data_IF_197176042559
#
_entry.id   IF_197176042559
#
_cell.length_a   1.000
_cell.length_b   1.000
_cell.length_c   1.000
_cell.angle_alpha   90.00
_cell.angle_beta   90.00
_cell.angle_gamma   90.00
#
_symmetry.space_group_name_H-M   'P 1'
#
loop_
_entity.id
_entity.type
_entity.pdbx_description
1 polymer ?
#
# COMPACT_ATOMS: atom_id res chain seq x y z
N UNK A 1 -54.69 74.86 -29.02
CA UNK A 1 -55.51 74.05 -30.15
C UNK A 1 -55.05 73.23 -30.87
N UNK A 2 -55.29 71.79 -31.11
CA UNK A 2 -54.97 70.45 -31.57
C UNK A 2 -53.77 69.99 -31.28
N UNK A 3 -54.24 68.82 -30.65
CA UNK A 3 -53.98 67.06 -30.96
C UNK A 3 -53.11 66.77 -31.42
N UNK A 4 -52.42 65.46 -30.96
CA UNK A 4 -53.43 64.24 -30.87
C UNK A 4 -52.39 63.28 -30.69
N UNK A 5 -53.16 62.47 -29.77
CA UNK A 5 -52.60 60.66 -29.15
C UNK A 5 -51.15 60.37 -30.04
N UNK A 6 -50.40 60.07 -29.43
CA UNK A 6 -49.64 58.37 -29.26
C UNK A 6 -49.70 58.25 -28.13
N UNK A 7 -50.01 56.45 -27.79
CA UNK A 7 -50.22 55.32 -27.29
C UNK A 7 -49.20 54.39 -26.72
N UNK A 8 -48.89 54.83 -25.61
CA UNK A 8 -48.06 53.74 -25.03
C UNK A 8 -47.99 52.78 -24.54
N UNK A 9 -47.26 51.93 -25.38
CA UNK A 9 -47.10 50.38 -24.97
C UNK A 9 -45.46 49.63 -25.11
N UNK A 10 -45.13 49.59 -23.84
CA UNK A 10 -43.51 48.70 -23.80
C UNK A 10 -43.68 47.97 -24.35
N UNK A 11 -42.02 47.68 -25.50
CA UNK A 11 -42.38 46.40 -26.33
C UNK A 11 -41.54 45.30 -25.07
N UNK A 12 -41.22 44.72 -24.24
CA UNK A 12 -40.66 43.95 -23.53
C UNK A 12 -39.73 43.09 -24.70
N UNK A 13 -38.55 43.57 -24.99
CA UNK A 13 -37.83 42.04 -25.97
C UNK A 13 -37.44 41.09 -25.57
N UNK A 14 -38.24 40.28 -25.66
CA UNK A 14 -37.90 38.97 -24.85
C UNK A 14 -36.36 38.10 -25.85
N UNK A 15 -35.41 38.27 -25.02
CA UNK A 15 -34.34 37.84 -25.56
C UNK A 15 -34.18 35.62 -25.45
N UNK A 16 -34.80 35.47 -26.24
CA UNK A 16 -34.62 33.82 -26.74
C UNK A 16 -32.86 33.29 -26.15
N UNK A 17 -32.87 32.95 -24.83
CA UNK A 17 -31.66 32.43 -24.78
C UNK A 17 -32.07 31.07 -25.15
N UNK A 18 -31.52 30.84 -26.69
CA UNK A 18 -31.23 29.48 -27.48
C UNK A 18 -30.09 28.78 -26.66
N UNK A 19 -30.81 27.83 -25.71
CA UNK A 19 -29.94 26.52 -25.48
C UNK A 19 -29.08 25.92 -26.82
N UNK A 20 -28.34 26.41 -27.03
CA UNK A 20 -27.25 24.91 -28.07
C UNK A 20 -27.16 24.25 -26.48
N UNK A 21 -27.73 22.90 -26.53
CA UNK A 21 -27.78 21.89 -26.23
C UNK A 21 -26.62 21.22 -27.23
N UNK A 22 -25.22 21.94 -26.56
CA UNK A 22 -24.10 20.69 -27.02
C UNK A 22 -24.53 19.36 -26.25
N UNK A 23 -24.60 18.28 -26.94
CA UNK A 23 -24.37 17.04 -26.21
C UNK A 23 -22.95 17.44 -25.48
N UNK A 24 -22.82 16.79 -24.22
CA UNK A 24 -21.95 16.45 -23.74
C UNK A 24 -21.45 15.33 -24.51
N UNK A 25 -21.08 14.93 -25.84
CA UNK A 25 -20.70 13.49 -25.98
C UNK A 25 -19.62 13.19 -24.86
N UNK A 26 -19.91 12.29 -24.04
CA UNK A 26 -18.93 11.15 -23.17
C UNK A 26 -18.00 11.15 -24.48
N UNK A 27 -16.70 11.91 -24.32
CA UNK A 27 -15.48 10.58 -25.43
C UNK A 27 -15.94 10.07 -24.38
N UNK A 28 -15.66 8.66 -24.92
CA UNK A 28 -14.70 7.86 -24.22
C UNK A 28 -13.82 7.60 -24.87
N UNK A 29 -13.08 8.13 -22.87
CA UNK A 29 -11.79 8.05 -23.42
C UNK A 29 -11.33 6.60 -23.39
N UNK A 30 -10.75 6.24 -24.46
CA UNK A 30 -10.64 5.07 -24.27
C UNK A 30 -9.69 4.46 -23.67
N UNK A 31 -10.32 3.88 -22.21
CA UNK A 31 -9.88 2.95 -21.83
C UNK A 31 -8.28 2.73 -21.91
N UNK A 32 -7.40 2.96 -21.55
CA UNK A 32 -6.08 2.66 -22.00
C UNK A 32 -5.59 1.31 -21.30
N UNK A 33 -5.28 -0.01 -22.21
CA UNK A 33 -5.46 -1.43 -21.47
C UNK A 33 -4.15 -1.36 -20.29
N UNK A 34 -4.60 -1.64 -19.34
CA UNK A 34 -3.41 -1.67 -18.42
C UNK A 34 -3.55 -2.96 -17.72
N UNK A 35 -2.68 -3.56 -17.86
CA UNK A 35 -2.03 -4.84 -17.36
C UNK A 35 -1.25 -4.45 -15.64
N UNK A 36 -1.74 -4.87 -14.25
CA UNK A 36 -1.29 -4.74 -13.43
C UNK A 36 -1.01 -6.38 -12.98
N UNK A 37 0.50 -6.19 -12.51
CA UNK A 37 0.79 -7.96 -12.34
C UNK A 37 1.29 -7.41 -10.63
N UNK A 38 0.99 -8.34 -9.67
CA UNK A 38 1.24 -8.11 -8.31
C UNK A 38 1.40 -9.71 -8.30
N UNK A 39 2.84 -9.93 -6.96
CA UNK A 39 3.09 -11.26 -6.49
C UNK A 39 2.04 -11.88 -5.66
N UNK A 40 1.58 -13.05 -5.94
CA UNK A 40 1.08 -13.52 -4.78
C UNK A 40 1.21 -14.90 -4.66
N UNK A 41 2.38 -15.07 -4.68
CA UNK A 41 3.27 -15.49 -3.60
C UNK A 41 3.01 -16.97 -3.90
N UNK A 42 2.99 -17.14 -5.25
CA UNK A 42 2.57 -19.00 -5.64
C UNK A 42 3.68 -19.62 -6.47
N UNK A 43 4.67 -18.72 -7.46
CA UNK A 43 5.06 -19.09 -8.05
C UNK A 43 6.66 -18.66 -7.44
N UNK A 44 7.07 -19.90 -6.68
CA UNK A 44 8.40 -19.75 -6.23
C UNK A 44 9.71 -20.21 -7.46
N UNK A 45 10.48 -19.02 -7.39
CA UNK A 45 11.42 -19.26 -8.73
C UNK A 45 12.76 -19.75 -8.35
N UNK A 46 12.72 -19.45 -6.86
CA UNK A 46 13.93 -19.03 -5.98
C UNK A 46 14.58 -17.42 -5.80
N UNK A 47 13.67 -16.87 -6.45
CA UNK A 47 14.12 -15.39 -6.61
C UNK A 47 12.91 -14.49 -6.64
N UNK A 48 13.23 -13.37 -5.78
CA UNK A 48 12.26 -12.23 -5.73
C UNK A 48 11.70 -12.23 -6.97
N UNK A 49 10.98 -11.95 -7.36
CA UNK A 49 9.56 -11.43 -8.36
C UNK A 49 10.89 -11.90 -9.91
N UNK A 50 11.92 -12.26 -9.78
CA UNK A 50 12.78 -12.56 -11.34
C UNK A 50 11.68 -12.95 -12.62
N UNK A 51 11.21 -13.77 -12.31
CA UNK A 51 10.13 -14.56 -12.97
C UNK A 51 8.73 -13.21 -13.46
N UNK A 52 8.49 -12.50 -12.68
CA UNK A 52 7.73 -11.72 -12.92
C UNK A 52 8.41 -10.25 -13.24
N UNK A 53 9.30 -10.38 -12.90
CA UNK A 53 10.70 -9.01 -13.75
C UNK A 53 10.54 -9.06 -14.90
N UNK A 54 11.07 -10.37 -15.94
CA UNK A 54 11.72 -10.66 -17.13
C UNK A 54 10.18 -10.85 -17.84
N UNK A 55 9.00 -11.15 -17.69
CA UNK A 55 7.73 -11.41 -18.01
C UNK A 55 7.29 -10.39 -18.29
N UNK A 56 6.94 -9.15 -17.16
CA UNK A 56 6.38 -7.95 -17.53
C UNK A 56 7.13 -7.34 -18.48
N UNK A 57 8.93 -7.15 -18.64
CA UNK A 57 9.36 -6.18 -18.77
C UNK A 57 9.19 -6.69 -20.51
N UNK A 58 9.07 -8.66 -20.98
CA UNK A 58 9.08 -8.90 -22.05
C UNK A 58 7.68 -7.98 -22.65
N UNK A 59 6.70 -8.31 -22.22
CA UNK A 59 4.84 -7.91 -22.35
C UNK A 59 5.21 -6.70 -22.47
N UNK A 60 5.52 -5.88 -21.75
CA UNK A 60 5.68 -4.36 -21.89
C UNK A 60 6.63 -4.37 -23.47
N UNK A 61 7.11 -4.47 -23.91
CA UNK A 61 7.97 -4.38 -25.09
C UNK A 61 7.08 -5.20 -26.46
N UNK A 62 6.40 -5.88 -25.88
CA UNK A 62 5.86 -6.76 -27.08
C UNK A 62 4.45 -6.10 -27.05
N UNK A 63 3.72 -5.60 -26.47
CA UNK A 63 2.67 -4.52 -26.37
C UNK A 63 2.78 -3.27 -26.27
N UNK A 64 3.21 -2.51 -26.93
CA UNK A 64 3.66 -0.98 -26.82
C UNK A 64 2.14 0.06 -26.45
N UNK A 65 1.29 -0.47 -26.51
CA UNK A 65 -0.20 0.02 -26.51
C UNK A 65 -0.79 -0.09 -25.28
N UNK A 66 -0.47 -1.22 -24.45
CA UNK A 66 -0.40 -1.81 -23.53
C UNK A 66 0.00 -1.17 -22.28
N UNK A 67 -0.54 -0.57 -20.79
CA UNK A 67 0.38 0.14 -19.93
C UNK A 67 0.74 -1.31 -18.97
N UNK A 68 1.73 -1.16 -18.48
CA UNK A 68 2.08 -1.99 -17.17
C UNK A 68 2.57 -1.61 -15.63
N UNK A 69 1.84 -2.24 -14.87
CA UNK A 69 1.94 -1.55 -13.08
C UNK A 69 2.75 -2.89 -12.64
N UNK A 70 4.24 -2.94 -12.39
CA UNK A 70 4.62 -4.09 -11.74
C UNK A 70 4.58 -2.94 -9.78
N UNK A 71 4.45 -3.95 -9.12
CA UNK A 71 4.24 -3.60 -7.43
C UNK A 71 5.70 -4.33 -6.87
N UNK A 72 6.52 -4.04 -6.02
CA UNK A 72 7.40 -4.40 -5.78
C UNK A 72 8.48 -4.28 -6.78
N UNK A 73 8.45 -3.93 -8.13
CA UNK A 73 9.36 -4.04 -8.71
C UNK A 73 10.01 -3.19 -9.13
N UNK A 74 11.78 -2.92 -9.67
CA UNK A 74 12.47 -2.09 -9.77
C UNK A 74 12.95 -2.74 -11.28
N UNK A 75 13.02 -1.48 -12.07
CA UNK A 75 13.79 -1.87 -13.53
C UNK A 75 15.10 -0.92 -13.49
N UNK A 76 15.90 -1.57 -13.92
CA UNK A 76 17.11 -0.76 -14.66
C UNK A 76 16.99 0.16 -15.96
N UNK A 77 16.32 -0.06 -16.51
CA UNK A 77 15.64 0.05 -17.69
C UNK A 77 14.24 0.41 -18.48
N UNK A 78 13.27 1.26 -18.32
CA UNK A 78 11.67 0.34 -18.13
C UNK A 78 11.60 1.01 -19.53
N UNK A 79 10.73 0.54 -20.43
CA UNK A 79 9.94 0.72 -21.57
C UNK A 79 9.17 1.87 -20.81
N UNK A 80 8.59 2.69 -21.73
CA UNK A 80 7.81 4.24 -21.23
C UNK A 80 6.32 3.61 -20.95
N UNK A 81 5.64 2.45 -21.62
CA UNK A 81 4.43 1.99 -20.65
C UNK A 81 4.98 0.85 -19.89
N UNK A 82 5.95 1.25 -18.89
CA UNK A 82 5.79 0.03 -17.66
C UNK A 82 6.66 0.99 -16.64
N UNK A 83 5.73 0.75 -15.80
CA UNK A 83 6.27 1.21 -14.58
C UNK A 83 6.26 0.41 -12.98
N UNK A 84 7.42 0.50 -12.69
CA UNK A 84 7.32 -0.17 -11.03
C UNK A 84 7.79 0.57 -9.75
N UNK A 85 6.76 0.02 -9.37
CA UNK A 85 6.09 0.95 -7.59
C UNK A 85 6.86 -0.02 -6.67
N UNK A 86 7.55 1.36 -6.33
CA UNK A 86 8.85 0.97 -4.84
C UNK A 86 8.41 1.56 -3.63
N UNK A 87 8.79 1.27 -2.60
CA UNK A 87 8.44 1.85 -1.40
C UNK A 87 9.23 1.88 -0.32
N UNK A 88 9.38 2.77 0.54
CA UNK A 88 10.47 2.58 1.96
C UNK A 88 9.71 2.22 2.48
N UNK A 89 9.65 0.84 2.91
CA UNK A 89 9.39 0.34 3.42
C UNK A 89 9.94 0.05 5.15
N UNK A 90 11.31 0.77 5.09
CA UNK A 90 12.08 0.95 6.42
C UNK A 90 11.64 2.40 6.97
N UNK A 91 10.94 2.95 6.33
CA UNK A 91 10.27 4.02 6.88
C UNK A 91 9.24 3.99 7.74
N UNK A 92 8.21 2.84 7.35
CA UNK A 92 7.17 2.01 8.59
C UNK A 92 7.36 1.33 9.20
N UNK A 93 8.49 0.54 8.93
CA UNK A 93 8.94 -0.84 9.58
C UNK A 93 9.69 0.29 10.47
N UNK A 94 10.34 1.51 10.47
CA UNK A 94 11.31 1.84 11.82
C UNK A 94 10.35 2.77 13.03
N UNK A 95 8.60 3.35 12.11
CA UNK A 95 7.80 3.71 13.07
C UNK A 95 6.97 2.99 13.80
N UNK A 96 6.79 1.82 12.98
CA UNK A 96 6.57 0.71 14.23
C UNK A 96 7.55 -0.27 15.17
N UNK A 97 8.84 0.14 14.82
CA UNK A 97 9.55 -0.69 15.46
C UNK A 97 9.46 0.35 16.85
N UNK A 98 9.80 2.15 17.03
CA UNK A 98 9.74 2.81 17.67
C UNK A 98 8.47 3.05 18.63
N UNK A 99 7.31 2.30 17.87
CA UNK A 99 6.12 2.40 18.72
C UNK A 99 6.05 0.89 19.24
N UNK A 100 6.61 -0.41 19.25
CA UNK A 100 6.94 -1.19 19.82
C UNK A 100 7.80 -1.02 21.03
N UNK A 101 9.39 -0.27 20.72
CA UNK A 101 9.96 -0.44 21.90
C UNK A 101 9.56 1.01 22.83
N UNK A 102 8.85 1.70 22.86
CA UNK A 102 7.79 2.22 23.69
C UNK A 102 7.19 1.90 24.41
N UNK A 103 6.05 0.66 23.67
CA UNK A 103 5.75 0.23 24.88
C UNK A 103 5.46 -1.40 25.26
N UNK A 104 7.01 -1.84 24.93
CA UNK A 104 7.18 -2.93 25.53
C UNK A 104 7.92 -2.61 27.45
N UNK A 105 7.00 -3.43 27.77
CA UNK A 105 7.31 -3.75 29.37
C UNK A 105 8.46 -4.79 29.73
N UNK A 106 8.64 -5.30 28.68
CA UNK A 106 9.72 -6.61 28.74
C UNK A 106 11.14 -6.38 28.15
N UNK A 107 11.19 -5.19 27.38
CA UNK A 107 12.37 -4.78 26.96
C UNK A 107 12.26 -6.05 25.82
N UNK A 108 11.93 -7.34 25.52
CA UNK A 108 11.94 -8.07 24.00
C UNK A 108 10.36 -7.93 22.96
N UNK A 109 10.66 -7.67 21.86
CA UNK A 109 10.02 -7.40 20.89
C UNK A 109 10.42 -8.56 20.19
N UNK A 110 9.61 -8.93 19.25
CA UNK A 110 9.52 -9.60 17.99
C UNK A 110 8.86 -9.28 16.99
N UNK A 111 9.52 -9.60 15.25
CA UNK A 111 9.05 -9.60 14.06
C UNK A 111 9.14 -10.67 13.63
N UNK A 112 7.82 -11.55 13.08
CA UNK A 112 7.68 -12.66 12.04
C UNK A 112 7.51 -12.03 10.85
N UNK A 113 8.56 -12.57 9.88
CA UNK A 113 8.66 -11.88 8.29
C UNK A 113 8.40 -12.92 7.82
N UNK A 114 8.16 -12.72 6.54
CA UNK A 114 7.89 -13.57 5.59
C UNK A 114 9.15 -14.06 4.63
N UNK A 115 8.71 -14.32 3.62
CA UNK A 115 10.15 -14.64 2.53
C UNK A 115 11.51 -13.62 2.35
N UNK A 116 12.29 -13.84 3.00
CA UNK A 116 13.93 -13.20 2.63
C UNK A 116 14.08 -12.26 1.68
N UNK A 117 13.28 -11.18 0.93
CA UNK A 117 12.95 -10.58 -0.21
C UNK A 117 13.60 -8.76 0.31
N UNK A 118 14.10 -8.25 -0.81
CA UNK A 118 13.72 -6.58 -0.73
C UNK A 118 13.25 -5.90 0.09
N UNK A 119 11.92 -5.90 0.23
CA UNK A 119 10.89 -5.42 0.82
C UNK A 119 10.38 -5.85 2.20
N UNK A 120 10.80 -7.26 2.57
CA UNK A 120 11.05 -7.53 3.84
C UNK A 120 11.95 -7.37 4.60
N UNK A 121 13.47 -7.46 4.06
CA UNK A 121 14.20 -7.09 4.74
C UNK A 121 14.44 -5.57 5.00
N UNK A 122 13.89 -4.81 4.40
CA UNK A 122 13.45 -2.98 4.82
C UNK A 122 12.80 -3.06 5.36
N UNK A 123 11.58 -4.10 5.39
CA UNK A 123 10.81 -3.54 6.61
C UNK A 123 11.84 -4.35 8.26
N UNK A 124 12.39 -5.28 8.02
CA UNK A 124 12.55 -6.13 9.40
C UNK A 124 13.77 -5.04 10.02
N UNK A 125 14.81 -4.55 8.86
CA UNK A 125 15.99 -3.31 8.92
C UNK A 125 15.14 -1.97 9.71
N UNK A 126 14.53 -2.06 9.15
CA UNK A 126 13.32 -0.42 9.88
C UNK A 126 12.75 -0.74 11.03
N UNK A 127 11.99 -2.10 11.57
CA UNK A 127 11.71 -1.99 12.64
C UNK A 127 12.87 -2.31 13.99
N UNK A 128 14.20 -3.16 13.41
CA UNK A 128 14.87 -3.43 14.61
C UNK A 128 15.63 -1.92 14.41
N UNK A 129 15.89 -1.22 13.89
CA UNK A 129 16.07 0.31 13.99
C UNK A 129 15.44 1.26 14.83
N UNK A 130 14.55 1.23 14.22
CA UNK A 130 13.05 2.05 15.40
C UNK A 130 13.34 1.19 16.49
N UNK A 131 13.28 0.32 17.00
CA UNK A 131 13.28 -0.52 18.57
C UNK A 131 14.39 0.15 19.07
N UNK A 132 15.39 -0.08 18.72
CA UNK A 132 16.94 0.24 19.09
C UNK A 132 16.90 1.89 19.37
N UNK A 133 16.06 3.07 18.03
CA UNK A 133 16.36 4.07 18.70
C UNK A 133 15.28 4.78 19.60
N UNK A 134 13.81 3.85 20.01
CA UNK A 134 13.40 4.13 20.80
C UNK A 134 13.76 3.25 22.48
N UNK A 135 13.94 2.38 22.64
CA UNK A 135 14.73 1.82 23.22
C UNK A 135 15.61 1.14 23.36
N UNK A 136 17.05 1.57 23.98
CA UNK A 136 18.39 1.35 22.95
C UNK A 136 18.57 0.08 24.00
N UNK A 137 17.97 -0.64 24.94
CA UNK A 137 17.89 -1.56 25.86
C UNK A 137 17.05 -3.14 25.56
N UNK A 138 16.04 -3.01 24.39
CA UNK A 138 15.41 -3.87 23.95
C UNK A 138 15.93 -4.94 23.21
N UNK A 139 16.10 -6.07 23.25
CA UNK A 139 16.08 -6.61 22.29
C UNK A 139 15.13 -7.38 20.91
N UNK A 140 15.61 -6.96 19.78
CA UNK A 140 14.87 -6.95 18.81
C UNK A 140 14.63 -9.17 18.58
N UNK A 141 14.04 -9.83 18.57
CA UNK A 141 13.76 -11.44 17.71
C UNK A 141 13.41 -10.85 16.32
N UNK A 142 13.86 -11.93 15.90
CA UNK A 142 12.99 -12.04 14.64
C UNK A 142 13.56 -13.23 13.47
N UNK A 143 12.62 -13.81 12.82
CA UNK A 143 13.07 -14.99 11.85
C UNK A 143 11.88 -14.71 10.72
N UNK A 144 12.80 -15.21 9.58
CA UNK A 144 12.26 -15.51 8.15
C UNK A 144 11.22 -16.87 8.10
N UNK A 145 9.72 -16.57 8.03
CA UNK A 145 9.34 -18.31 7.27
C UNK A 145 9.50 -18.16 5.92
N UNK A 146 9.66 -19.09 5.30
CA UNK A 146 9.92 -19.38 4.08
C UNK A 146 8.11 -19.41 3.21
N UNK A 147 7.67 -18.36 3.87
CA UNK A 147 6.29 -18.18 3.12
C UNK A 147 5.72 -16.71 3.10
N UNK A 148 4.53 -16.54 2.54
CA UNK A 148 3.69 -15.21 2.77
C UNK A 148 2.84 -16.20 3.15
N UNK A 149 2.57 -17.11 2.57
CA UNK A 149 0.83 -18.03 2.84
C UNK A 149 0.66 -19.13 3.92
N UNK A 150 1.78 -19.17 4.71
CA UNK A 150 1.74 -20.23 5.81
C UNK A 150 0.96 -19.23 7.57
N UNK A 151 0.09 -18.89 7.28
CA UNK A 151 -0.60 -18.68 8.71
C UNK A 151 -0.06 -19.77 10.06
N UNK A 152 0.17 -20.92 9.74
CA UNK A 152 -0.19 -21.47 10.84
C UNK A 152 1.37 -21.40 11.44
N UNK A 153 2.78 -21.75 10.31
CA UNK A 153 3.84 -21.72 10.20
C UNK A 153 4.10 -19.62 11.26
N UNK A 154 3.23 -18.93 11.20
CA UNK A 154 3.85 -18.16 11.51
C UNK A 154 3.01 -17.82 12.65
N UNK A 155 1.87 -18.43 13.28
CA UNK A 155 1.31 -18.48 14.37
C UNK A 155 2.10 -19.05 15.57
N UNK A 156 2.69 -20.29 15.24
CA UNK A 156 3.83 -21.30 15.69
C UNK A 156 5.02 -20.17 16.29
N UNK A 157 5.57 -19.56 15.25
CA UNK A 157 6.73 -18.98 15.48
C UNK A 157 6.41 -17.68 16.48
N UNK A 158 5.19 -17.19 16.36
CA UNK A 158 4.54 -16.03 17.12
C UNK A 158 4.57 -16.56 18.69
N UNK A 159 4.12 -17.73 18.59
CA UNK A 159 4.18 -18.12 20.61
C UNK A 159 5.16 -18.83 20.84
N UNK A 160 6.48 -19.07 20.24
CA UNK A 160 8.17 -19.03 20.18
C UNK A 160 8.61 -18.17 21.07
N UNK A 161 8.45 -16.56 20.21
CA UNK A 161 8.60 -15.69 20.66
C UNK A 161 8.27 -15.32 21.89
N UNK A 162 6.75 -15.37 22.16
CA UNK A 162 6.54 -14.85 23.51
C UNK A 162 6.49 -15.83 24.42
N UNK A 163 6.70 -17.16 24.00
CA UNK A 163 7.65 -17.85 25.36
C UNK A 163 9.25 -17.26 25.88
N UNK A 164 9.88 -16.74 24.74
CA UNK A 164 11.10 -15.99 24.75
C UNK A 164 10.76 -14.74 25.32
N UNK A 165 9.45 -14.42 25.95
CA UNK A 165 9.51 -13.15 27.23
C UNK A 165 8.88 -11.92 25.71
N UNK A 166 8.83 -11.93 24.63
CA UNK A 166 8.52 -10.73 23.11
C UNK A 166 6.70 -10.24 23.90
N UNK A 167 6.40 -8.97 24.05
CA UNK A 167 5.73 -8.46 24.82
C UNK A 167 5.02 -7.46 23.78
N UNK A 168 5.64 -7.70 22.89
CA UNK A 168 5.46 -6.47 21.45
C UNK A 168 5.67 -7.50 19.82
N UNK A 169 4.49 -7.94 19.21
CA UNK A 169 4.85 -8.62 17.96
C UNK A 169 4.46 -8.11 16.63
N UNK A 170 5.73 -7.55 15.91
CA UNK A 170 4.93 -6.83 14.22
C UNK A 170 4.82 -8.55 13.45
N UNK A 171 4.06 -8.46 12.62
CA UNK A 171 3.85 -9.72 11.10
C UNK A 171 3.63 -9.43 10.05
N UNK A 172 4.89 -9.25 9.44
CA UNK A 172 5.38 -8.63 8.33
C UNK A 172 5.57 -9.86 7.56
N UNK A 173 4.36 -10.54 6.63
CA UNK A 173 4.89 -11.52 5.46
C UNK A 173 3.45 -11.90 5.25
N UNK A 174 2.95 -11.15 4.75
CA UNK A 174 1.61 -11.82 3.96
C UNK A 174 0.69 -12.24 5.41
N UNK A 175 -0.31 -13.29 4.79
CA UNK A 175 -1.13 -14.56 5.32
C UNK A 175 0.09 -15.01 6.49
N UNK A 176 0.99 -15.10 6.75
CA UNK A 176 1.65 -15.60 7.71
C UNK A 176 1.86 -14.65 8.83
N UNK A 177 2.49 -13.58 8.42
CA UNK A 177 2.13 -12.18 9.40
C UNK A 177 1.04 -12.29 9.72
N UNK A 178 -0.18 -12.09 8.99
CA UNK A 178 -1.34 -12.04 9.89
C UNK A 178 -1.71 -13.02 10.96
N UNK A 179 -1.25 -14.49 10.40
CA UNK A 179 -1.47 -15.32 11.50
C UNK A 179 -0.80 -15.14 12.78
N UNK A 180 0.35 -15.02 12.81
CA UNK A 180 1.51 -14.52 13.81
C UNK A 180 0.61 -13.65 14.72
N UNK A 181 0.14 -11.86 14.49
CA UNK A 181 -0.30 -11.28 15.49
C UNK A 181 -2.04 -12.09 15.77
N UNK A 182 -2.54 -12.47 14.98
CA UNK A 182 -3.81 -13.46 15.81
C UNK A 182 -3.63 -14.54 16.75
N UNK A 183 -2.37 -15.11 16.22
CA UNK A 183 -2.06 -15.80 17.65
C UNK A 183 -1.04 -15.43 18.61
N UNK A 184 -0.42 -14.18 18.79
CA UNK A 184 0.15 -13.17 19.46
C UNK A 184 -0.95 -12.39 20.52
N UNK A 185 -1.80 -12.00 19.30
CA UNK A 185 -2.76 -11.19 20.10
C UNK A 185 -4.16 -12.10 21.17
N UNK A 186 -4.13 -13.04 20.48
CA UNK A 186 -4.68 -13.84 21.63
C UNK A 186 -4.50 -14.86 23.12
N UNK A 187 -3.05 -14.39 22.62
CA UNK A 187 -2.47 -14.69 24.45
C UNK A 187 -2.27 -13.18 25.00
N UNK A 188 -2.62 -12.26 24.39
CA UNK A 188 -2.65 -11.11 25.11
C UNK A 188 -1.35 -9.88 25.02
N UNK A 189 -1.08 -10.47 23.78
CA UNK A 189 0.27 -9.66 23.60
C UNK A 189 -0.20 -8.53 22.93
N UNK A 190 0.74 -7.31 22.60
CA UNK A 190 0.59 -6.52 21.56
C UNK A 190 0.97 -6.61 20.24
N UNK A 191 0.45 -6.29 19.12
CA UNK A 191 0.81 -6.88 18.04
C UNK A 191 0.96 -5.42 16.91
N UNK A 192 1.79 -5.47 16.04
CA UNK A 192 1.39 -4.18 15.00
C UNK A 192 1.46 -5.17 13.69
N UNK A 193 0.37 -4.60 12.50
CA UNK A 193 0.21 -5.30 11.22
C UNK A 193 1.30 -4.80 10.70
N UNK A 194 0.77 -5.21 9.20
CA UNK A 194 1.62 -4.30 8.23
C UNK A 194 0.62 -4.13 6.85
N UNK A 195 1.50 -3.41 5.35
CA UNK A 195 0.92 -3.58 4.07
C UNK A 195 -0.65 -2.20 4.52
N UNK A 196 -1.98 -3.30 4.92
CA UNK A 196 -2.99 -2.91 5.33
C UNK A 196 -3.46 -2.29 6.55
N UNK A 197 -4.91 -1.81 6.87
CA UNK A 197 -5.21 -1.44 8.46
C UNK A 197 -5.86 -3.21 8.35
N UNK A 198 -4.83 -3.90 9.33
CA UNK A 198 -5.16 -5.31 9.60
C UNK A 198 -6.65 -5.52 11.07
N UNK A 199 -7.26 -4.10 11.14
CA UNK A 199 -7.76 -4.23 12.43
C UNK A 199 -9.04 -4.56 11.38
N UNK A 200 -9.15 -3.85 9.81
CA UNK A 200 -10.71 -4.23 9.26
C UNK A 200 -10.61 -5.64 8.56
N UNK A 201 -8.76 -5.74 8.49
CA UNK A 201 -8.93 -7.38 7.57
C UNK A 201 -8.66 -8.51 8.50
N UNK A 202 -7.42 -8.29 9.08
CA UNK A 202 -7.62 -9.59 10.10
C UNK A 202 -7.96 -9.33 11.37
N UNK A 203 -8.35 -8.60 11.78
CA UNK A 203 -8.84 -8.64 13.04
C UNK A 203 -11.09 -8.61 12.38
N UNK A 204 -11.23 -8.17 11.59
CA UNK A 204 -12.90 -8.15 11.21
C UNK A 204 -13.30 -6.57 12.30
N UNK A 205 -12.82 -5.77 11.79
CA UNK A 205 -13.20 -4.90 12.64
C UNK A 205 -13.62 -5.10 14.22
N UNK A 206 -12.76 -5.80 14.99
CA UNK A 206 -12.87 -5.92 16.35
C UNK A 206 -13.59 -7.59 16.56
N UNK A 207 -14.18 -7.90 15.54
CA UNK A 207 -14.58 -9.38 16.42
C UNK A 207 -13.85 -10.27 16.33
N UNK A 208 -12.59 -10.38 16.13
CA UNK A 208 -11.62 -11.70 16.27
C UNK A 208 -11.34 -11.02 17.20
N UNK A 209 -11.31 -12.25 18.44
CA UNK A 209 -9.83 -12.54 19.49
C UNK A 209 -9.11 -11.33 19.63
N UNK A 210 -8.60 -10.57 20.74
CA UNK A 210 -7.59 -10.10 20.92
C UNK A 210 -7.33 -9.20 19.91
N UNK A 211 -8.30 -8.43 19.02
CA UNK A 211 -8.28 -7.09 18.25
C UNK A 211 -8.09 -5.91 19.28
N UNK A 212 -8.43 -5.89 20.75
CA UNK A 212 -7.82 -4.50 21.61
C UNK A 212 -6.54 -4.85 21.91
N UNK A 213 -5.30 -5.72 21.73
CA UNK A 213 -3.72 -5.76 21.39
C UNK A 213 -3.37 -5.27 20.17
N UNK A 214 -3.97 -5.00 19.18
CA UNK A 214 -3.40 -4.48 17.76
C UNK A 214 -3.46 -2.60 18.27
N UNK A 215 -2.40 -2.52 18.58
CA UNK A 215 -1.45 -1.57 18.48
C UNK A 215 -1.55 -0.43 17.21
N UNK A 216 -1.76 -1.06 15.69
CA UNK A 216 -1.58 -0.39 15.01
C UNK A 216 -1.18 -1.01 13.31
N UNK A 217 -0.94 -0.53 12.70
CA UNK A 217 -0.53 -1.38 11.36
C UNK A 217 0.29 -0.20 10.81
N UNK A 218 1.79 -0.71 9.90
CA UNK A 218 2.48 -0.34 9.54
C UNK A 218 2.36 -0.08 8.04
N UNK A 219 1.35 0.63 7.65
CA UNK A 219 0.69 1.11 6.01
C UNK A 219 2.25 1.14 5.06
N UNK A 220 1.71 0.18 4.06
CA UNK A 220 2.03 0.58 2.53
C UNK A 220 0.99 0.81 1.47
N UNK A 221 0.84 1.93 1.38
CA UNK A 221 -0.48 2.04 0.36
C UNK A 221 -0.32 1.50 -1.09
N UNK A 222 -0.63 0.59 -1.53
CA UNK A 222 -0.18 -0.15 -3.01
C UNK A 222 -1.07 0.27 -3.46
N UNK A 223 -2.46 0.11 -2.83
CA UNK A 223 -3.99 0.88 -3.19
C UNK A 223 -3.30 2.40 -4.03
N UNK A 224 -3.02 3.28 -3.44
CA UNK A 224 -2.20 4.40 -3.30
C UNK A 224 -1.51 4.54 -4.95
N UNK A 225 -0.80 3.71 -4.34
CA UNK A 225 0.69 3.93 -5.54
C UNK A 225 -0.10 2.96 -7.10
N UNK A 226 -1.13 2.27 -6.94
CA UNK A 226 -2.10 1.96 -8.29
C UNK A 226 -3.18 2.91 -9.04
N UNK A 227 -3.49 3.52 -8.04
CA UNK A 227 -4.01 4.89 -8.01
C UNK A 227 -4.16 5.79 -9.06
N UNK A 228 -2.42 6.31 -8.87
CA UNK A 228 -2.44 7.37 -8.90
C UNK A 228 -1.42 7.05 -10.16
N UNK A 229 -1.08 5.97 -10.33
CA UNK A 229 -0.36 5.70 -11.97
C UNK A 229 -1.96 5.27 -12.97
N UNK A 230 -2.29 4.71 -12.79
CA UNK A 230 -3.87 4.68 -13.15
C UNK A 230 -4.74 6.48 -13.40
N UNK A 231 -4.19 6.95 -12.07
CA UNK A 231 -5.44 8.70 -12.48
C UNK A 231 -4.20 9.09 -14.17
N UNK A 232 -2.85 9.16 -13.64
CA UNK A 232 -2.27 9.89 -14.45
C UNK A 232 -2.18 9.60 -16.03
N UNK A 233 -2.63 7.84 -16.24
CA UNK A 233 -3.48 7.58 -17.60
C UNK A 233 -4.49 8.03 -18.24
N UNK A 234 -5.53 7.78 -17.20
CA UNK A 234 -6.89 8.56 -17.37
C UNK A 234 -6.71 10.34 -17.94
N UNK A 235 -5.61 11.22 -17.04
CA UNK A 235 -5.39 12.21 -17.18
C UNK A 235 -4.73 12.78 -18.46
N UNK A 236 -4.07 11.70 -19.30
CA UNK A 236 -3.42 11.64 -20.37
C UNK A 236 -1.84 11.55 -20.16
N UNK A 237 -1.46 11.64 -18.93
CA UNK A 237 0.28 12.30 -18.57
C UNK A 237 0.65 10.75 -18.06
N UNK A 238 1.16 10.28 -19.54
CA UNK A 238 1.92 9.16 -19.44
C UNK A 238 3.68 9.16 -19.08
N UNK A 239 3.88 10.47 -18.84
CA UNK A 239 5.16 11.18 -18.13
C UNK A 239 5.21 10.57 -16.93
N UNK A 240 4.24 11.40 -16.35
CA UNK A 240 3.67 10.86 -15.06
C UNK A 240 3.32 9.37 -14.37
N UNK A 241 2.70 8.92 -15.85
CA UNK A 241 2.81 7.26 -15.08
C UNK A 241 3.93 6.94 -15.03
N UNK A 242 5.03 7.17 -16.40
CA UNK A 242 6.31 6.00 -15.93
C UNK A 242 7.39 6.34 -14.83
N UNK A 243 7.12 7.88 -14.56
CA UNK A 243 7.62 8.38 -13.15
C UNK A 243 9.28 8.42 -13.41
N UNK A 244 9.86 8.48 -12.68
CA UNK A 244 11.52 8.58 -13.08
C UNK A 244 11.93 7.28 -13.16
N UNK A 245 12.64 7.69 -14.17
CA UNK A 245 13.49 6.32 -14.96
C UNK A 245 12.54 5.12 -15.03
N UNK A 246 11.41 5.22 -14.96
CA UNK A 246 10.17 3.51 -14.65
C UNK A 246 10.11 3.40 -13.38
N UNK A 247 10.14 4.41 -12.79
CA UNK A 247 10.09 3.75 -10.80
C UNK A 247 8.64 4.99 -10.38
N UNK A 248 8.15 4.55 -9.74
CA UNK A 248 7.57 5.90 -8.75
C UNK A 248 7.94 4.95 -7.30
N UNK A 249 8.78 6.15 -6.61
CA UNK A 249 9.04 5.80 -5.09
C UNK A 249 7.44 6.35 -4.41
N UNK A 250 7.47 5.47 -3.47
CA UNK A 250 6.21 5.84 -2.22
C UNK A 250 6.95 6.06 -1.03
N UNK A 251 6.68 7.01 -0.41
CA UNK A 251 7.40 7.69 0.87
C UNK A 251 6.61 7.93 1.84
N UNK A 252 7.27 8.61 3.27
CA UNK A 252 6.31 9.06 4.44
C UNK A 252 5.63 10.47 3.99
N UNK A 253 6.45 10.95 3.09
CA UNK A 253 6.59 12.06 2.51
C UNK A 253 5.13 12.53 1.86
N UNK A 254 5.03 11.57 0.73
CA UNK A 254 4.25 10.97 -0.46
C UNK A 254 3.18 10.24 0.21
N UNK A 255 2.56 10.18 1.74
CA UNK A 255 1.85 9.58 1.94
C UNK A 255 1.60 8.24 1.82
N UNK A 256 2.29 7.77 0.99
CA UNK A 256 2.63 6.07 0.81
C UNK A 256 3.13 5.09 1.40
N UNK A 257 3.99 5.15 2.97
CA UNK A 257 4.49 4.71 3.40
C UNK A 257 3.72 5.67 5.08
N UNK A 258 3.05 4.77 5.99
CA UNK A 258 3.29 4.79 7.32
C UNK A 258 2.61 4.22 8.64
N UNK A 259 2.59 4.94 9.89
CA UNK A 259 1.40 3.97 11.03
C UNK A 259 -0.02 4.49 11.20
N UNK A 260 -0.46 3.71 10.56
CA UNK A 260 -2.13 3.51 10.96
C UNK A 260 -2.50 3.01 12.52
N UNK A 261 -3.85 3.93 13.33
CA UNK A 261 -3.78 3.47 14.34
C UNK A 261 -4.52 2.47 14.50
N UNK A 262 -4.93 1.26 15.30
CA UNK A 262 -5.44 0.17 15.56
C UNK A 262 -6.62 0.74 16.63
N UNK A 263 -8.17 0.94 15.52
CA UNK A 263 -9.24 1.62 16.22
C UNK A 263 -10.48 0.77 15.33
#
# INVERSE_FOLDING_TARGET
MNNAWLTFRLTLTMFAITLFGLPAQAQDALIEPVCLVTDVGRVDDGTFNQGGYEGMLAAAQASPDVYFIGVDHFYSEAPANLVGLQFREDQAGFLAGALAGLLSDSDVVAGVYGIDVPPVARFRCGFENGVKHSNEGAQALGVHVPSFIDPATGAETALQFIAEGADVILGAGGATGSGAIRAAAAQGVYVIGVDQDEYLTTFGRGESPGAEFLLGSALKRVDQAVYLSLQALVEGDAATFHGEGGVRLLDAASEGIGLGAGT
#
